data_IF_640319316054
#
_entry.id   IF_640319316054
#
_cell.length_a   1.000
_cell.length_b   1.000
_cell.length_c   1.000
_cell.angle_alpha   90.00
_cell.angle_beta   90.00
_cell.angle_gamma   90.00
#
_symmetry.space_group_name_H-M   'P 1'
#
loop_
_entity.id
_entity.type
_entity.pdbx_description
1 polymer ?
#
# COMPACT_ATOMS: atom_id res chain seq x y z
N UNK A 1 -9.32 2.83 -24.60
CA UNK A 1 -10.19 3.94 -24.79
C UNK A 1 -10.49 4.43 -22.86
N UNK A 2 -11.76 4.01 -22.63
CA UNK A 2 -12.00 4.59 -21.27
C UNK A 2 -11.08 5.01 -20.37
N UNK A 3 -10.12 4.69 -20.18
CA UNK A 3 -9.14 5.01 -19.45
C UNK A 3 -8.12 6.06 -19.56
N UNK A 4 -7.80 6.32 -20.98
CA UNK A 4 -7.41 7.53 -21.81
C UNK A 4 -8.33 8.38 -21.95
N UNK A 5 -9.64 8.28 -22.55
CA UNK A 5 -10.43 9.29 -21.59
C UNK A 5 -10.32 9.77 -20.41
N UNK A 6 -10.56 9.19 -19.34
CA UNK A 6 -10.21 9.07 -17.70
C UNK A 6 -8.53 10.10 -17.48
N UNK A 7 -8.34 10.00 -17.97
CA UNK A 7 -6.94 10.64 -17.77
C UNK A 7 -6.76 12.07 -18.32
N UNK A 8 -7.18 11.83 -19.41
CA UNK A 8 -7.26 12.91 -20.46
C UNK A 8 -8.11 13.98 -19.64
N UNK A 9 -9.23 13.67 -18.92
CA UNK A 9 -10.46 14.71 -18.17
C UNK A 9 -9.63 15.08 -16.78
N UNK A 10 -9.17 14.19 -16.45
CA UNK A 10 -7.82 14.37 -15.08
C UNK A 10 -6.99 15.56 -15.13
N UNK A 11 -5.99 15.55 -16.15
CA UNK A 11 -5.26 16.19 -16.91
C UNK A 11 -5.92 18.00 -17.15
N UNK A 12 -7.02 17.81 -17.58
CA UNK A 12 -7.94 18.80 -17.83
C UNK A 12 -8.35 19.98 -16.31
N UNK A 13 -8.97 18.34 -15.66
CA UNK A 13 -9.58 19.22 -14.09
C UNK A 13 -8.31 19.90 -13.35
N UNK A 14 -7.00 19.57 -13.03
CA UNK A 14 -6.01 19.97 -12.59
C UNK A 14 -5.26 21.04 -13.21
N UNK A 15 -5.05 21.08 -14.81
CA UNK A 15 -4.90 22.25 -15.40
C UNK A 15 -5.71 23.38 -14.99
N UNK A 16 -6.71 23.23 -14.53
CA UNK A 16 -8.21 23.99 -14.59
C UNK A 16 -8.04 24.41 -13.08
N UNK A 17 -7.93 23.33 -11.87
CA UNK A 17 -7.80 23.69 -10.79
C UNK A 17 -6.03 24.98 -10.50
N UNK A 18 -4.91 24.76 -11.56
CA UNK A 18 -3.67 24.94 -11.32
C UNK A 18 -3.79 26.52 -11.62
N UNK A 19 -4.41 26.71 -12.63
CA UNK A 19 -4.45 27.74 -13.22
C UNK A 19 -4.44 29.28 -12.82
N UNK A 20 -4.14 29.66 -12.04
CA UNK A 20 -4.52 30.72 -10.77
C UNK A 20 -3.61 30.76 -9.91
N UNK A 21 -3.11 29.52 -9.23
CA UNK A 21 -1.89 29.51 -8.38
C UNK A 21 -0.79 29.25 -8.48
N UNK A 22 -0.52 27.95 -9.51
CA UNK A 22 0.20 27.41 -10.17
C UNK A 22 0.46 27.07 -11.44
N UNK A 23 0.76 27.96 -12.29
CA UNK A 23 0.94 27.78 -13.73
C UNK A 23 1.85 27.12 -14.32
N UNK A 24 3.03 27.03 -13.49
CA UNK A 24 4.00 25.93 -13.79
C UNK A 24 3.21 24.28 -13.78
N UNK A 25 2.37 23.92 -13.09
CA UNK A 25 1.19 22.88 -12.51
C UNK A 25 0.46 22.65 -13.73
N UNK A 26 -0.19 23.85 -14.28
CA UNK A 26 -0.99 24.13 -15.37
C UNK A 26 -0.40 23.79 -16.93
N UNK A 27 0.64 24.50 -17.13
CA UNK A 27 1.63 24.36 -18.31
C UNK A 27 2.09 22.94 -18.63
N UNK A 28 2.70 22.67 -17.32
CA UNK A 28 2.82 20.84 -17.56
C UNK A 28 1.39 19.82 -17.51
N UNK A 29 0.63 20.29 -17.14
CA UNK A 29 -0.57 19.49 -17.56
C UNK A 29 -1.20 19.55 -18.76
N UNK A 30 -0.88 20.32 -19.40
CA UNK A 30 -1.37 21.23 -20.88
C UNK A 30 -0.50 20.43 -21.30
N UNK A 31 0.93 20.36 -21.34
CA UNK A 31 2.43 19.43 -22.05
C UNK A 31 1.41 17.49 -21.94
N UNK A 32 1.39 17.50 -20.99
CA UNK A 32 1.16 16.00 -20.61
C UNK A 32 -0.26 15.52 -21.95
N UNK A 33 -1.42 16.55 -21.50
CA UNK A 33 -2.39 16.28 -22.50
C UNK A 33 -1.84 16.11 -23.89
N UNK A 34 -0.99 16.96 -24.66
CA UNK A 34 -0.80 16.59 -25.93
C UNK A 34 -0.12 15.33 -26.24
N UNK A 35 0.78 14.84 -25.06
CA UNK A 35 1.77 13.97 -25.25
C UNK A 35 0.81 12.79 -24.83
N UNK A 36 0.01 13.19 -24.10
CA UNK A 36 -1.35 11.48 -24.16
C UNK A 36 -2.03 11.42 -25.23
N UNK A 37 -2.19 12.32 -26.39
CA UNK A 37 -2.81 11.80 -27.47
C UNK A 37 -2.41 11.34 -28.57
N UNK A 38 -0.72 11.06 -27.79
CA UNK A 38 -0.15 10.11 -29.59
C UNK A 38 0.01 9.01 -28.81
N UNK A 39 -0.30 8.55 -27.35
CA UNK A 39 -0.10 7.45 -26.79
C UNK A 39 -1.62 6.45 -27.05
N UNK A 40 -1.28 5.22 -27.26
CA UNK A 40 -2.42 4.78 -27.53
C UNK A 40 -2.86 3.11 -26.37
N UNK A 41 -2.11 3.33 -25.63
CA UNK A 41 -1.73 1.85 -24.19
C UNK A 41 -1.17 2.47 -22.72
N UNK A 42 -1.65 1.90 -21.91
CA UNK A 42 -1.21 1.80 -20.65
C UNK A 42 0.65 1.68 -20.52
N UNK A 43 0.43 1.16 -20.82
CA UNK A 43 2.45 0.57 -21.33
C UNK A 43 3.03 1.92 -21.99
N UNK A 44 2.47 2.37 -22.96
CA UNK A 44 3.26 3.52 -23.32
C UNK A 44 3.44 4.82 -22.50
N UNK A 45 2.47 4.87 -21.08
CA UNK A 45 2.49 5.80 -20.70
C UNK A 45 3.03 5.31 -19.18
N UNK A 46 3.62 3.79 -18.88
CA UNK A 46 4.91 3.79 -18.41
C UNK A 46 5.99 3.69 -18.53
N UNK A 47 6.23 3.87 -19.77
CA UNK A 47 7.68 4.52 -20.59
C UNK A 47 7.62 5.76 -20.50
N UNK A 48 6.78 6.71 -20.27
CA UNK A 48 6.81 8.14 -20.58
C UNK A 48 6.82 8.58 -18.78
N UNK A 49 7.73 8.26 -18.64
CA UNK A 49 7.91 9.10 -16.75
C UNK A 49 7.33 10.51 -16.81
N UNK A 50 7.68 11.22 -18.06
CA UNK A 50 6.69 12.68 -17.29
C UNK A 50 5.77 13.20 -17.15
N UNK A 51 4.92 11.94 -17.88
CA UNK A 51 3.26 12.15 -17.73
C UNK A 51 3.35 11.62 -16.02
N UNK A 52 4.16 10.85 -15.00
CA UNK A 52 4.04 10.74 -14.11
C UNK A 52 4.47 11.57 -13.33
N UNK A 53 5.82 12.61 -13.57
CA UNK A 53 6.29 13.30 -12.56
C UNK A 53 5.37 14.47 -12.61
N UNK A 54 4.34 14.65 -13.61
CA UNK A 54 3.92 16.31 -13.57
C UNK A 54 2.64 15.94 -12.62
N UNK A 55 2.34 14.58 -12.18
CA UNK A 55 1.07 14.07 -10.86
C UNK A 55 1.93 14.51 -9.91
N UNK A 56 3.26 14.06 -10.25
CA UNK A 56 3.79 14.12 -8.51
C UNK A 56 4.03 15.58 -8.47
N UNK A 57 4.35 16.59 -9.81
CA UNK A 57 4.83 18.06 -9.23
C UNK A 57 3.53 18.68 -8.80
N UNK A 58 2.50 18.29 -9.31
CA UNK A 58 1.05 18.31 -8.43
C UNK A 58 0.41 17.82 -7.31
N UNK A 59 1.07 17.21 -6.79
CA UNK A 59 1.06 16.61 -5.38
C UNK A 59 2.19 17.60 -4.41
N UNK A 60 3.47 17.87 -5.18
CA UNK A 60 4.34 18.36 -4.11
C UNK A 60 3.93 19.94 -3.90
N UNK A 61 2.87 20.43 -5.10
CA UNK A 61 2.15 21.67 -4.22
C UNK A 61 1.82 21.84 -2.99
N UNK A 62 1.34 20.76 -2.55
CA UNK A 62 0.79 20.22 -1.12
C UNK A 62 -0.98 21.35 -1.26
N UNK A 63 -1.17 21.36 -2.34
CA UNK A 63 -2.95 22.34 -2.28
C UNK A 63 -3.58 20.71 -1.44
N UNK A 64 -4.98 21.08 -1.13
CA UNK A 64 -6.09 20.17 -0.80
C UNK A 64 -6.20 19.63 -1.99
N UNK A 65 -6.53 20.48 -3.15
CA UNK A 65 -7.67 19.89 -4.52
C UNK A 65 -6.55 19.57 -5.03
N UNK A 66 -5.54 20.16 -5.61
CA UNK A 66 -4.34 19.70 -6.41
C UNK A 66 -3.87 18.22 -5.94
N UNK A 67 -3.50 18.14 -4.50
CA UNK A 67 -3.37 16.79 -4.27
C UNK A 67 -4.61 15.81 -4.53
N UNK A 68 -5.63 16.45 -4.07
CA UNK A 68 -6.71 15.42 -4.60
C UNK A 68 -6.71 14.95 -5.77
N UNK A 69 -6.83 15.58 -6.70
CA UNK A 69 -6.80 15.60 -7.91
C UNK A 69 -5.77 14.52 -8.44
N UNK A 70 -4.45 15.11 -8.06
CA UNK A 70 -3.27 14.00 -8.29
C UNK A 70 -3.49 12.74 -7.94
N UNK A 71 -3.37 12.56 -6.52
CA UNK A 71 -3.61 10.78 -6.13
C UNK A 71 -4.94 10.66 -6.81
N UNK A 72 -5.64 11.12 -7.03
CA UNK A 72 -7.11 10.33 -7.79
C UNK A 72 -6.51 9.80 -9.71
N UNK A 73 -5.53 10.65 -9.69
CA UNK A 73 -4.73 10.25 -11.06
C UNK A 73 -3.81 9.28 -10.72
N UNK A 74 -3.21 9.33 -9.70
CA UNK A 74 -2.28 8.26 -9.50
C UNK A 74 -2.67 6.90 -9.04
N UNK A 75 -4.16 7.09 -8.48
CA UNK A 75 -4.69 5.47 -8.43
C UNK A 75 -5.06 4.94 -9.63
N UNK A 76 -5.52 5.54 -10.64
CA UNK A 76 -6.04 5.22 -11.73
C UNK A 76 -4.58 4.70 -12.74
N UNK A 77 -3.56 5.56 -12.60
CA UNK A 77 -2.48 5.13 -13.30
C UNK A 77 -1.76 3.74 -12.77
N UNK A 78 -1.69 3.56 -11.98
CA UNK A 78 -1.38 2.37 -10.76
C UNK A 78 -2.11 1.41 -10.93
N UNK A 79 -3.83 1.00 -11.12
CA UNK A 79 -4.56 0.59 -10.93
C UNK A 79 -4.91 -0.51 -12.58
N UNK A 80 -4.01 0.39 -13.81
CA UNK A 80 -3.79 0.41 -14.94
C UNK A 80 -2.60 -0.29 -15.27
N UNK A 81 -1.48 -0.13 -14.31
CA UNK A 81 -0.23 -1.06 -15.03
C UNK A 81 0.26 0.62 -15.74
N UNK A 82 0.27 1.59 -15.72
CA UNK A 82 0.23 2.97 -16.27
C UNK A 82 1.97 3.29 -15.67
N UNK A 83 2.50 2.60 -14.64
CA UNK A 83 3.61 3.29 -13.88
C UNK A 83 4.40 1.85 -13.73
N UNK A 84 5.63 2.66 -14.23
CA UNK A 84 6.83 1.74 -14.20
C UNK A 84 7.69 1.72 -12.65
N UNK A 85 7.86 0.39 -12.16
CA UNK A 85 8.41 -0.13 -10.92
C UNK A 85 9.69 0.58 -10.65
N UNK A 86 10.50 1.29 -11.30
CA UNK A 86 11.07 2.40 -10.79
C UNK A 86 10.79 3.90 -9.96
N UNK A 87 9.26 4.15 -10.65
CA UNK A 87 8.88 5.32 -9.81
C UNK A 87 8.31 4.67 -8.19
N UNK A 88 8.34 3.53 -7.98
CA UNK A 88 7.89 3.31 -6.41
C UNK A 88 8.25 4.16 -5.59
N UNK A 89 9.71 4.53 -5.38
CA UNK A 89 10.17 5.37 -4.40
C UNK A 89 9.64 6.70 -4.57
N UNK A 90 9.40 6.87 -5.84
CA UNK A 90 8.70 8.32 -5.45
C UNK A 90 7.87 8.75 -5.46
N UNK A 91 6.77 7.59 -5.37
CA UNK A 91 5.25 7.80 -5.06
C UNK A 91 5.06 7.26 -3.43
N UNK A 92 5.74 6.32 -3.33
CA UNK A 92 6.21 6.44 -1.37
C UNK A 92 6.29 8.01 -1.08
N UNK A 93 7.28 8.36 -1.73
CA UNK A 93 7.89 9.75 -0.90
C UNK A 93 6.81 10.87 -1.23
N UNK A 94 5.85 10.47 -1.74
CA UNK A 94 5.02 11.33 -1.94
C UNK A 94 3.57 11.41 -1.17
N UNK A 95 3.67 10.05 -0.85
CA UNK A 95 2.22 9.32 0.09
C UNK A 95 2.63 9.76 1.28
N UNK A 96 3.95 9.85 1.84
CA UNK A 96 4.69 10.18 3.06
C UNK A 96 4.27 11.49 3.16
N UNK A 97 4.83 12.62 2.07
CA UNK A 97 4.22 14.17 2.21
C UNK A 97 2.87 14.86 2.31
N UNK A 98 2.15 13.47 2.03
CA UNK A 98 0.86 14.17 1.86
C UNK A 98 -0.07 13.17 3.17
N UNK A 99 0.63 12.15 3.84
CA UNK A 99 0.06 11.49 5.18
C UNK A 99 0.55 12.54 6.09
N UNK A 100 1.47 13.68 5.96
CA UNK A 100 2.09 14.56 7.03
C UNK A 100 1.36 15.60 6.71
N UNK A 101 0.30 16.01 5.49
CA UNK A 101 -0.85 16.85 5.78
C UNK A 101 -1.70 16.93 7.04
N UNK A 102 -2.47 18.09 7.24
CA UNK A 102 -3.49 17.72 8.56
C UNK A 102 -4.96 17.90 7.85
N UNK A 103 -4.93 17.72 6.59
CA UNK A 103 -6.06 17.61 6.23
C UNK A 103 -6.62 16.48 5.50
N UNK A 104 -8.00 16.14 6.34
CA UNK A 104 -8.80 14.55 6.32
C UNK A 104 -8.92 13.82 4.80
N UNK A 105 -9.27 14.96 4.22
CA UNK A 105 -9.68 14.43 2.61
C UNK A 105 -8.81 13.95 2.08
N UNK A 106 -6.99 14.67 2.44
CA UNK A 106 -6.15 14.23 1.65
C UNK A 106 -5.39 13.01 2.53
N UNK A 107 -5.31 12.72 3.66
CA UNK A 107 -5.38 11.77 4.24
C UNK A 107 -5.71 10.22 4.26
N UNK A 108 -6.76 10.32 4.19
CA UNK A 108 -7.65 9.48 3.65
C UNK A 108 -7.47 8.91 2.32
N UNK A 109 -7.42 9.83 1.15
CA UNK A 109 -7.01 9.58 0.17
C UNK A 109 -5.71 8.82 -0.10
N UNK A 110 -4.48 9.45 0.40
CA UNK A 110 -3.44 8.72 0.75
C UNK A 110 -3.28 6.91 1.19
N UNK A 111 -4.56 6.83 1.89
CA UNK A 111 -4.52 5.43 2.58
C UNK A 111 -4.89 4.65 1.83
N UNK A 112 -6.12 5.71 0.67
CA UNK A 112 -6.68 4.45 -0.46
C UNK A 112 -5.49 4.06 -1.71
N UNK A 113 -4.81 5.23 -1.91
CA UNK A 113 -4.15 4.90 -3.17
C UNK A 113 -2.59 3.82 -2.36
N UNK A 114 -2.18 3.92 -1.01
CA UNK A 114 -2.13 3.00 0.00
C UNK A 114 -2.25 1.49 -0.37
N UNK A 115 -3.51 1.18 -0.37
CA UNK A 115 -4.29 -0.08 -0.59
C UNK A 115 -4.15 -0.08 -2.10
N UNK A 116 -4.27 0.38 -2.94
CA UNK A 116 -4.02 0.14 -4.32
C UNK A 116 -2.96 -0.14 -4.92
N UNK A 117 -2.13 0.54 -4.25
CA UNK A 117 -0.38 -0.14 -4.26
C UNK A 117 -0.51 -1.53 -3.81
N UNK A 118 -0.27 -1.94 -3.33
CA UNK A 118 -0.66 -3.12 -2.47
C UNK A 118 -1.48 -3.91 -3.12
N UNK A 119 -2.45 -3.83 -3.77
CA UNK A 119 -3.09 -4.56 -4.61
C UNK A 119 -2.28 -4.88 -5.91
N UNK A 120 -1.33 -3.84 -6.49
CA UNK A 120 -1.07 -3.27 -7.51
C UNK A 120 0.30 -4.29 -8.04
N UNK A 121 0.49 -3.99 -9.27
CA UNK A 121 1.98 -4.43 -9.82
C UNK A 121 3.57 -4.21 -9.40
N UNK A 122 2.64 -2.50 -8.36
CA UNK A 122 3.60 -1.68 -7.54
C UNK A 122 3.75 -1.99 -6.20
N UNK A 123 3.49 -3.32 -5.76
CA UNK A 123 3.19 -3.74 -4.16
C UNK A 123 5.03 -3.83 -4.11
N UNK A 124 4.63 -2.93 -2.96
CA UNK A 124 6.69 -3.20 -2.54
C UNK A 124 7.10 -4.95 -2.35
N UNK A 125 8.34 -4.75 -2.80
CA UNK A 125 9.15 -6.38 -2.86
C UNK A 125 10.74 -6.27 -1.81
N UNK A 126 11.06 -4.94 -2.07
CA UNK A 126 12.07 -4.59 -1.14
C UNK A 126 11.66 -4.19 0.36
N UNK A 127 12.33 -4.18 1.35
CA UNK A 127 12.49 -4.02 2.52
C UNK A 127 12.34 -2.55 3.32
N UNK A 128 13.23 -1.67 2.15
CA UNK A 128 13.19 -0.33 2.42
C UNK A 128 11.52 0.21 1.92
N UNK A 129 11.40 -0.16 0.55
CA UNK A 129 9.88 0.14 0.38
C UNK A 129 8.44 -0.22 0.98
N UNK A 130 9.15 -1.75 1.66
CA UNK A 130 7.91 -1.98 2.25
C UNK A 130 7.80 -1.59 3.85
N UNK A 131 8.75 -1.10 4.45
CA UNK A 131 8.81 -0.47 5.63
C UNK A 131 8.16 1.01 5.41
N UNK A 132 9.05 1.61 4.80
CA UNK A 132 8.24 3.14 3.96
C UNK A 132 6.43 2.61 3.20
N UNK A 133 5.90 2.06 2.94
CA UNK A 133 4.61 1.76 2.87
C UNK A 133 4.17 1.75 4.12
N UNK A 134 4.64 0.56 4.58
CA UNK A 134 3.43 0.37 6.41
C UNK A 134 3.83 1.32 7.12
N UNK A 135 5.30 1.70 6.80
CA UNK A 135 5.18 3.35 7.71
C UNK A 135 4.56 4.42 7.84
N UNK A 136 4.15 4.92 6.54
CA UNK A 136 3.01 5.56 6.43
C UNK A 136 1.32 5.33 6.74
N UNK A 137 1.14 4.06 6.89
CA UNK A 137 0.27 3.73 7.37
C UNK A 137 0.01 3.75 9.04
N UNK A 138 1.40 3.25 9.80
CA UNK A 138 1.14 3.61 11.32
C UNK A 138 1.46 4.81 11.67
N UNK A 139 2.40 5.85 11.13
CA UNK A 139 2.30 7.12 10.54
C UNK A 139 0.65 7.80 11.08
N UNK A 140 -0.16 7.55 9.95
CA UNK A 140 -1.53 8.15 10.23
C UNK A 140 -2.51 7.65 11.72
N UNK A 141 -2.11 5.90 12.07
CA UNK A 141 -2.22 5.66 12.77
C UNK A 141 -2.24 6.08 14.23
N UNK A 142 -0.96 6.38 14.46
CA UNK A 142 -0.39 6.49 16.12
C UNK A 142 -0.74 8.43 15.48
N UNK A 143 -0.47 8.91 14.89
CA UNK A 143 -0.85 10.38 15.00
C UNK A 143 -1.65 10.96 15.70
N UNK A 144 -1.35 12.01 16.69
CA UNK A 144 -2.25 12.77 17.28
C UNK A 144 -3.33 13.95 16.14
N UNK A 145 -2.43 13.75 15.30
CA UNK A 145 -2.91 14.75 14.42
C UNK A 145 -4.07 14.33 13.61
N UNK A 146 -4.19 13.55 13.62
CA UNK A 146 -4.96 12.32 12.54
C UNK A 146 -6.30 12.46 13.21
N UNK A 147 -7.35 12.45 12.39
CA UNK A 147 -9.08 12.33 13.43
C UNK A 147 -9.31 11.16 13.44
N UNK A 148 -10.10 10.68 14.44
CA UNK A 148 -10.63 9.35 14.22
C UNK A 148 -11.04 7.87 13.27
N UNK A 149 -11.57 8.98 12.65
CA UNK A 149 -11.83 8.79 11.07
C UNK A 149 -10.86 8.07 10.22
N UNK A 150 -9.59 9.07 10.13
CA UNK A 150 -8.37 8.50 9.42
C UNK A 150 -7.47 7.25 10.13
N UNK A 151 -7.62 7.33 11.70
CA UNK A 151 -6.80 6.42 12.25
C UNK A 151 -7.44 5.02 12.21
N UNK A 152 -8.55 5.17 12.16
CA UNK A 152 -9.48 3.58 12.02
C UNK A 152 -9.44 3.08 10.46
N UNK A 153 -9.58 4.42 9.74
CA UNK A 153 -9.06 3.57 8.61
C UNK A 153 -7.39 3.05 8.20
N UNK A 154 -6.81 4.21 8.56
CA UNK A 154 -5.18 3.01 8.60
C UNK A 154 -4.67 1.65 9.58
N UNK A 155 -5.44 1.73 10.35
CA UNK A 155 -5.85 0.67 11.41
C UNK A 155 -6.46 -0.43 9.80
N UNK A 156 -7.33 -0.48 9.41
CA UNK A 156 -7.99 -1.26 8.35
C UNK A 156 -6.72 -1.49 7.36
N UNK A 157 -6.09 -0.26 6.98
CA UNK A 157 -5.76 -0.34 5.42
C UNK A 157 -4.33 -0.78 5.65
N UNK A 158 -3.87 -0.66 7.28
CA UNK A 158 -2.81 -1.72 7.45
C UNK A 158 -2.75 -3.08 8.07
N UNK A 159 -3.71 -3.54 8.23
CA UNK A 159 -4.24 -5.05 8.34
C UNK A 159 -4.45 -5.49 6.76
N UNK A 160 -5.17 -5.23 5.88
CA UNK A 160 -5.05 -5.40 4.59
C UNK A 160 -4.06 -5.85 4.35
N UNK A 161 -2.84 -4.15 3.77
CA UNK A 161 -1.20 -4.66 3.60
C UNK A 161 -0.67 -5.51 3.54
N UNK A 162 -0.80 -5.83 5.15
CA UNK A 162 0.18 -6.79 5.66
C UNK A 162 -0.55 -8.52 5.09
N UNK A 163 -2.26 -8.18 5.32
CA UNK A 163 -2.45 -9.52 4.56
C UNK A 163 -2.12 -10.00 3.01
N UNK A 164 -2.05 -8.97 2.84
CA UNK A 164 -1.78 -8.72 1.13
C UNK A 164 -0.05 -9.31 0.92
N UNK A 165 0.58 -8.72 1.69
CA UNK A 165 1.71 -9.43 1.73
C UNK A 165 2.17 -10.65 2.35
N UNK A 166 1.42 -11.26 3.13
CA UNK A 166 1.50 -12.69 3.02
C UNK A 166 0.89 -14.11 2.11
N UNK A 167 0.20 -12.88 1.29
CA UNK A 167 -0.83 -13.87 0.32
C UNK A 167 0.39 -13.77 -0.98
N UNK A 168 1.61 -12.80 -0.85
CA UNK A 168 2.25 -12.45 -1.65
C UNK A 168 3.32 -13.83 -1.91
N UNK A 169 3.54 -14.30 -0.38
CA UNK A 169 4.20 -14.79 0.41
C UNK A 169 3.90 -16.66 0.20
N UNK A 170 2.38 -16.81 0.20
CA UNK A 170 1.74 -17.83 0.34
C UNK A 170 2.03 -18.05 -1.26
N UNK A 171 2.21 -17.22 -2.23
CA UNK A 171 2.53 -17.64 -3.53
C UNK A 171 3.75 -17.68 -4.08
N UNK A 172 4.92 -17.00 -3.58
CA UNK A 172 6.17 -17.02 -3.89
C UNK A 172 6.45 -18.49 -3.42
N UNK A 173 6.09 -18.87 -2.35
CA UNK A 173 6.68 -20.17 -1.63
C UNK A 173 5.92 -21.09 -1.92
N UNK A 174 4.94 -21.44 -2.54
CA UNK A 174 3.83 -22.11 -3.33
C UNK A 174 3.32 -23.52 -2.42
N UNK A 175 2.77 -22.53 -0.94
CA UNK A 175 2.37 -22.86 0.07
C UNK A 175 0.83 -23.45 -0.42
N UNK A 176 0.10 -24.20 0.11
CA UNK A 176 -1.47 -24.34 0.36
C UNK A 176 -1.96 -23.24 0.71
N UNK A 177 -2.32 -22.44 -0.66
CA UNK A 177 -3.63 -21.39 -0.13
C UNK A 177 -4.82 -22.32 0.63
N UNK A 178 -5.10 -22.70 2.52
CA UNK A 178 -6.12 -22.98 2.82
C UNK A 178 -7.43 -22.37 2.63
N UNK A 179 -7.99 -22.93 1.18
CA UNK A 179 -9.23 -22.53 1.34
C UNK A 179 -10.23 -23.66 1.18
N UNK A 180 -9.62 -24.40 2.20
CA UNK A 180 -9.74 -25.58 2.73
C UNK A 180 -11.12 -24.62 3.93
N UNK A 181 -12.46 -25.51 3.58
CA UNK A 181 -13.24 -25.22 4.36
C UNK A 181 -13.98 -23.46 4.53
N UNK A 182 -14.70 -22.54 3.50
CA UNK A 182 -15.90 -22.11 3.22
C UNK A 182 -17.34 -23.15 3.56
N UNK A 183 -17.18 -23.92 4.34
CA UNK A 183 -18.34 -25.67 4.20
C UNK A 183 -18.78 -25.55 5.37
N UNK A 184 -17.69 -24.84 6.20
CA UNK A 184 -18.58 -25.10 7.69
C UNK A 184 -18.99 -23.94 8.48
N UNK A 185 -19.24 -23.05 8.08
CA UNK A 185 -19.36 -21.69 8.88
C UNK A 185 -21.44 -22.09 8.90
N UNK A 186 -21.89 -23.06 8.44
CA UNK A 186 -23.61 -23.16 8.56
C UNK A 186 -23.65 -24.30 9.75
N UNK A 187 -24.11 -23.93 10.87
CA UNK A 187 -24.63 -25.15 11.75
C UNK A 187 -23.42 -24.92 13.22
N UNK A 188 -23.07 -24.37 14.08
CA UNK A 188 -22.57 -24.62 14.95
C UNK A 188 -22.96 -22.89 16.35
N UNK A 189 -23.50 -22.07 15.76
CA UNK A 189 -24.39 -21.79 16.83
C UNK A 189 -25.22 -22.11 17.64
N UNK A 190 -24.94 -23.01 18.44
CA UNK A 190 -25.46 -23.76 19.69
C UNK A 190 -25.00 -24.26 21.15
N UNK A 191 -23.95 -24.54 21.02
CA UNK A 191 -22.92 -25.83 21.76
C UNK A 191 -21.52 -25.67 22.03
N UNK A 192 -21.12 -24.24 22.14
CA UNK A 192 -19.84 -23.91 23.17
C UNK A 192 -20.04 -23.53 23.80
N UNK A 193 -20.44 -23.48 25.04
CA UNK A 193 -20.42 -22.93 26.13
C UNK A 193 -19.68 -24.08 27.76
N UNK A 194 -19.66 -25.10 27.29
CA UNK A 194 -19.12 -26.28 28.66
C UNK A 194 -18.05 -27.43 27.85
N UNK A 195 -17.21 -27.00 26.68
CA UNK A 195 -16.38 -28.02 26.46
C UNK A 195 -15.11 -26.79 25.96
N UNK A 196 -14.84 -25.94 26.61
CA UNK A 196 -12.86 -25.64 26.63
C UNK A 196 -11.99 -26.86 27.36
N UNK A 197 -11.93 -27.94 27.74
CA UNK A 197 -10.90 -28.47 28.81
C UNK A 197 -10.02 -29.50 27.88
N UNK A 198 -10.94 -29.93 26.59
CA UNK A 198 -10.38 -31.07 25.45
C UNK A 198 -9.79 -30.86 24.36
N UNK A 199 -9.76 -30.05 23.34
CA UNK A 199 -9.27 -29.85 22.53
C UNK A 199 -7.63 -29.69 21.99
N UNK A 200 -6.55 -29.12 22.97
CA UNK A 200 -5.30 -28.74 22.67
C UNK A 200 -4.46 -30.14 22.57
N UNK A 201 -5.15 -31.45 22.49
CA UNK A 201 -4.16 -32.62 22.75
C UNK A 201 -4.06 -33.12 21.31
N UNK A 202 -4.32 -32.92 20.19
CA UNK A 202 -4.57 -33.51 18.71
C UNK A 202 -4.18 -32.78 18.07
N UNK A 203 -3.43 -31.47 17.82
CA UNK A 203 -3.07 -30.76 15.99
C UNK A 203 -1.74 -30.11 16.69
N UNK A 204 -0.69 -30.52 17.62
CA UNK A 204 0.49 -29.75 17.56
C UNK A 204 1.79 -31.08 17.97
N UNK A 205 1.74 -32.24 17.09
CA UNK A 205 2.66 -32.89 16.98
C UNK A 205 3.66 -32.15 16.31
N UNK A 206 3.99 -30.91 15.83
CA UNK A 206 5.54 -30.52 15.40
C UNK A 206 6.38 -31.69 15.91
N UNK A 207 7.12 -31.98 14.87
CA UNK A 207 8.50 -33.01 15.51
C UNK A 207 9.53 -31.74 16.22
N UNK A 208 9.69 -32.31 17.49
CA UNK A 208 11.04 -31.63 17.97
C UNK A 208 11.80 -32.00 17.13
N UNK A 209 12.41 -31.27 16.16
CA UNK A 209 13.61 -31.52 15.69
C UNK A 209 14.33 -30.39 15.70
N UNK A 210 15.08 -30.23 16.98
CA UNK A 210 15.95 -29.33 16.92
C UNK A 210 16.27 -28.34 16.27
N UNK A 211 15.82 -27.00 16.23
CA UNK A 211 16.11 -25.99 14.84
C UNK A 211 17.19 -26.10 14.21
N UNK A 212 16.99 -26.67 12.50
CA UNK A 212 18.04 -26.84 11.90
C UNK A 212 17.81 -25.35 11.03
N UNK A 213 18.38 -24.23 11.05
CA UNK A 213 18.43 -22.92 10.52
C UNK A 213 18.39 -23.17 9.46
N UNK A 214 18.58 -24.57 8.66
CA UNK A 214 18.12 -24.75 7.20
C UNK A 214 17.30 -24.16 6.31
N UNK A 215 15.83 -24.35 7.52
CA UNK A 215 14.29 -23.84 6.86
C UNK A 215 14.45 -22.42 6.68
N UNK A 216 15.21 -21.57 7.03
CA UNK A 216 14.86 -20.53 6.76
C UNK A 216 15.75 -20.26 5.34
N UNK A 217 16.74 -21.11 5.31
CA UNK A 217 17.55 -20.92 4.12
C UNK A 217 17.09 -20.42 2.89
N UNK A 218 15.73 -21.42 2.83
CA UNK A 218 15.48 -22.06 1.61
C UNK A 218 14.08 -20.96 0.96
N UNK A 219 14.04 -20.32 1.94
CA UNK A 219 12.66 -19.12 1.43
C UNK A 219 13.15 -18.02 0.19
N UNK A 220 12.28 -17.98 -0.37
CA UNK A 220 12.78 -16.90 -1.20
C UNK A 220 12.56 -15.58 -0.70
N UNK A 221 13.36 -14.64 -1.19
CA UNK A 221 13.27 -13.39 -0.70
C UNK A 221 11.69 -12.59 -0.60
N UNK A 222 10.88 -13.09 -0.84
CA UNK A 222 9.12 -12.85 -1.09
C UNK A 222 9.00 -13.83 0.33
N UNK A 223 9.56 -15.04 0.89
CA UNK A 223 9.12 -15.53 2.31
C UNK A 223 10.10 -14.74 3.44
N UNK A 224 11.44 -14.33 3.15
CA UNK A 224 11.80 -13.97 3.77
C UNK A 224 11.48 -12.58 4.46
N UNK A 225 10.94 -11.89 3.48
CA UNK A 225 10.67 -10.44 3.79
C UNK A 225 9.08 -10.53 4.58
N UNK A 226 8.57 -11.53 4.38
CA UNK A 226 7.15 -12.37 5.13
C UNK A 226 7.78 -12.26 6.10
N UNK A 227 8.37 -13.15 6.39
CA UNK A 227 9.08 -13.79 7.94
C UNK A 227 9.82 -12.54 9.09
N UNK A 228 10.35 -11.31 8.55
CA UNK A 228 11.03 -10.54 9.18
C UNK A 228 9.74 -9.27 9.32
N UNK A 229 8.60 -9.18 8.45
CA UNK A 229 7.55 -8.15 8.83
C UNK A 229 6.53 -9.15 9.80
N UNK A 230 6.34 -10.42 9.72
CA UNK A 230 6.12 -10.99 11.44
C UNK A 230 6.61 -10.82 12.93
N UNK A 231 8.17 -10.89 12.36
CA UNK A 231 8.80 -11.05 13.65
C UNK A 231 8.77 -9.14 14.16
N UNK A 232 8.82 -8.26 13.30
CA UNK A 232 8.60 -7.18 13.43
C UNK A 232 6.97 -6.37 14.23
N UNK A 233 6.17 -7.44 13.77
CA UNK A 233 4.59 -7.04 13.87
C UNK A 233 5.02 -7.88 15.75
N UNK A 234 5.60 -9.11 15.84
CA UNK A 234 5.66 -9.55 17.37
C UNK A 234 5.94 -8.96 18.01
N UNK A 235 7.26 -8.25 17.41
CA UNK A 235 8.02 -7.06 18.69
C UNK A 235 7.26 -6.00 18.67
N UNK A 236 6.45 -5.26 18.14
CA UNK A 236 5.72 -4.14 18.28
C UNK A 236 4.93 -4.84 19.19
N UNK A 237 3.92 -5.87 18.71
CA UNK A 237 2.95 -5.99 20.00
C UNK A 237 3.47 -7.32 21.30
N UNK A 238 5.05 -7.13 21.31
CA UNK A 238 5.49 -7.44 22.85
C UNK A 238 5.75 -5.88 23.67
N UNK A 239 5.70 -4.87 22.73
CA UNK A 239 6.65 -3.61 23.39
C UNK A 239 8.06 -3.48 23.25
N UNK A 240 8.56 -4.76 22.15
CA UNK A 240 9.68 -4.87 22.13
C UNK A 240 10.61 -3.55 21.11
N UNK A 241 11.54 -2.87 21.04
CA UNK A 241 12.27 -2.59 19.30
C UNK A 241 12.02 -3.21 18.30
N UNK A 242 12.00 -2.61 16.78
CA UNK A 242 11.77 -3.20 15.86
C UNK A 242 13.01 -3.28 15.44
N UNK A 243 13.60 -3.62 14.11
CA UNK A 243 14.36 -3.24 13.18
C UNK A 243 14.24 -2.64 12.16
N UNK A 244 12.78 -3.29 11.60
CA UNK A 244 12.46 -2.01 10.04
C UNK A 244 11.47 -1.70 10.07
N UNK A 245 10.46 -1.76 10.83
CA UNK A 245 9.59 -0.95 10.65
C UNK A 245 8.69 -0.09 11.59
N UNK A 246 9.93 0.12 12.44
CA UNK A 246 10.30 1.26 13.67
C UNK A 246 11.13 2.35 13.76
N UNK A 247 12.12 2.65 12.57
CA UNK A 247 12.68 3.16 12.24
C UNK A 247 11.57 4.20 11.15
N UNK A 248 10.78 4.17 10.84
CA UNK A 248 9.91 4.91 9.93
C UNK A 248 9.15 5.20 11.36
N UNK A 249 8.99 4.92 12.80
CA UNK A 249 7.58 4.93 13.82
C UNK A 249 8.53 6.59 14.62
N UNK A 250 9.48 6.07 14.70
CA UNK A 250 10.57 6.75 16.17
C UNK A 250 11.46 8.19 15.16
N UNK A 251 11.31 8.30 14.21
CA UNK A 251 11.82 9.82 13.46
C UNK A 251 10.72 10.57 13.07
N UNK A 252 9.95 10.62 13.67
CA UNK A 252 8.44 12.01 13.45
C UNK A 252 8.91 12.35 14.86
#
# INVERSE_FOLDING_TARGET
MVFMAALEADLRALSAEARRRHPAVKDAAEHAILKLRSLSAPSEIAQNEDILRMFLMACNVKSVKLSVIGLSCLQKLISHAAVASSALKDILATLKDHAEMTDEIVQLKTLQTMLILFQSHLHPESEESMSQALGICLYLLESNRSSDSVRNTAAATFRQAVALVFDNVIRAESLPSGKASSARLGSRVSAVADNVTHSFSHTLSLPSNSGDPTIMQNLSDVGKLGLRLLEDLTAIAAGGSVCYVAPCLFTA
#
